data_IF_292532388151
#
_entry.id   IF_292532388151
#
_cell.length_a   1.000
_cell.length_b   1.000
_cell.length_c   1.000
_cell.angle_alpha   90.00
_cell.angle_beta   90.00
_cell.angle_gamma   90.00
#
_symmetry.space_group_name_H-M   'P 1'
#
loop_
_entity.id
_entity.type
_entity.pdbx_description
1 polymer ?
#
# COMPACT_ATOMS: atom_id res chain seq x y z
N UNK A 1 -17.36 12.87 -7.96
CA UNK A 1 -16.21 12.41 -7.57
C UNK A 1 -14.75 12.88 -8.03
N UNK A 2 -13.30 13.09 -7.44
CA UNK A 2 -12.84 13.03 -8.42
C UNK A 2 -11.36 12.17 -7.71
N UNK A 3 -10.97 11.78 -8.50
CA UNK A 3 -10.03 10.39 -8.45
C UNK A 3 -8.36 11.05 -8.80
N UNK A 4 -7.46 10.50 -8.04
CA UNK A 4 -6.04 10.93 -8.40
C UNK A 4 -6.00 9.40 -8.36
N UNK A 5 -5.51 8.62 -10.10
CA UNK A 5 -4.35 7.64 -10.12
C UNK A 5 -2.95 7.83 -10.23
N UNK A 6 -2.14 6.83 -9.68
CA UNK A 6 -0.67 6.81 -9.70
C UNK A 6 -0.38 5.54 -10.08
N UNK A 7 0.39 4.96 -10.96
CA UNK A 7 0.69 4.29 -11.83
C UNK A 7 2.36 4.37 -11.60
N UNK A 8 3.07 3.24 -10.73
CA UNK A 8 4.56 2.84 -10.55
C UNK A 8 4.71 2.40 -11.65
N UNK A 9 5.93 3.08 -12.67
CA UNK A 9 6.63 2.84 -13.82
C UNK A 9 7.83 2.25 -13.67
N UNK A 10 8.35 2.03 -12.04
CA UNK A 10 9.61 1.26 -12.05
C UNK A 10 10.57 2.45 -11.71
N UNK A 11 11.81 1.60 -11.04
CA UNK A 11 13.13 2.34 -10.30
C UNK A 11 12.86 3.92 -9.88
N UNK A 12 11.13 3.72 -9.14
CA UNK A 12 11.08 5.16 -8.13
C UNK A 12 10.40 5.68 -9.27
N UNK A 13 9.61 5.68 -10.46
CA UNK A 13 9.40 6.75 -11.50
C UNK A 13 7.86 6.33 -11.35
N UNK A 14 6.91 7.01 -11.03
CA UNK A 14 5.73 7.23 -10.82
C UNK A 14 4.98 8.55 -11.84
N UNK A 15 3.49 7.40 -12.76
CA UNK A 15 2.52 8.75 -13.23
C UNK A 15 1.51 9.23 -12.47
N UNK A 16 1.11 10.10 -12.56
CA UNK A 16 0.05 10.59 -12.04
C UNK A 16 -0.86 11.43 -13.03
N UNK A 17 -2.38 10.56 -12.86
CA UNK A 17 -3.41 11.25 -13.64
C UNK A 17 -5.14 11.59 -12.72
N UNK A 18 -5.13 13.09 -12.91
CA UNK A 18 -6.63 13.46 -12.35
C UNK A 18 -7.97 13.24 -13.21
N UNK A 19 -8.73 12.47 -12.74
CA UNK A 19 -10.29 12.32 -13.49
C UNK A 19 -11.20 13.05 -12.85
N UNK A 20 -11.81 13.65 -12.95
CA UNK A 20 -13.07 14.51 -12.47
C UNK A 20 -14.36 13.42 -12.96
N UNK A 21 -14.88 13.12 -12.48
CA UNK A 21 -16.15 12.49 -12.01
C UNK A 21 -16.00 11.38 -13.55
N UNK A 22 -16.60 10.75 -14.49
CA UNK A 22 -16.52 9.97 -15.52
C UNK A 22 -15.76 11.19 -16.86
N UNK A 23 -15.47 12.21 -16.44
CA UNK A 23 -14.00 12.55 -17.41
C UNK A 23 -12.85 11.77 -17.63
N UNK A 24 -12.49 11.69 -19.08
CA UNK A 24 -11.18 10.80 -19.11
C UNK A 24 -9.86 11.66 -18.57
N UNK A 25 -9.46 10.50 -17.62
CA UNK A 25 -8.30 10.90 -16.78
C UNK A 25 -7.44 11.63 -17.12
N UNK A 26 -6.70 13.22 -17.03
CA UNK A 26 -5.86 14.10 -17.49
C UNK A 26 -4.10 13.29 -16.80
N UNK A 27 -3.39 13.21 -17.22
CA UNK A 27 -2.04 12.50 -16.81
C UNK A 27 -1.47 13.82 -16.70
N UNK A 28 -0.16 13.70 -15.59
CA UNK A 28 0.73 14.61 -15.55
C UNK A 28 2.01 14.54 -16.60
N UNK A 29 2.32 15.63 -17.61
CA UNK A 29 2.82 15.38 -18.99
C UNK A 29 4.52 14.50 -18.56
N UNK A 30 4.87 14.30 -17.57
CA UNK A 30 5.95 13.63 -17.24
C UNK A 30 5.91 12.84 -16.14
N UNK A 31 6.52 11.66 -16.10
CA UNK A 31 6.90 10.87 -14.91
C UNK A 31 7.52 11.53 -14.01
N UNK A 32 7.14 11.32 -12.18
CA UNK A 32 7.45 11.83 -11.39
C UNK A 32 9.07 11.29 -10.68
N UNK A 33 9.57 11.39 -10.21
CA UNK A 33 10.54 10.90 -9.26
C UNK A 33 9.59 10.44 -8.00
N UNK A 34 9.78 9.39 -7.50
CA UNK A 34 9.15 9.39 -6.41
C UNK A 34 10.79 9.08 -5.54
N UNK A 35 11.00 10.17 -4.66
CA UNK A 35 11.82 9.79 -3.66
C UNK A 35 11.33 8.77 -2.22
N UNK A 36 11.67 7.97 -1.75
CA UNK A 36 11.51 6.99 -1.18
C UNK A 36 11.55 8.26 0.17
N UNK A 37 10.41 8.30 1.60
CA UNK A 37 10.64 9.22 2.09
C UNK A 37 11.34 8.56 3.51
N UNK A 38 11.54 7.42 3.59
CA UNK A 38 12.02 6.50 4.70
C UNK A 38 13.40 6.48 4.21
N UNK A 39 13.82 7.04 5.39
CA UNK A 39 15.48 6.52 5.73
C UNK A 39 15.76 5.05 6.17
N UNK A 40 17.17 4.60 6.05
CA UNK A 40 17.70 3.66 7.29
C UNK A 40 16.74 3.04 8.40
N UNK A 41 16.97 4.52 9.19
CA UNK A 41 16.41 3.64 10.46
C UNK A 41 15.01 3.74 10.30
N UNK A 42 14.33 5.06 10.01
CA UNK A 42 12.84 4.64 9.91
C UNK A 42 12.05 3.14 8.64
N UNK A 43 13.08 2.36 8.00
CA UNK A 43 12.80 1.42 7.39
C UNK A 43 13.18 0.15 8.96
N UNK A 44 14.06 0.10 9.28
CA UNK A 44 14.56 -0.51 11.11
C UNK A 44 13.23 -1.00 11.78
N UNK A 45 13.09 0.35 12.19
CA UNK A 45 11.40 0.91 13.26
C UNK A 45 10.93 0.27 12.53
N UNK A 46 10.21 0.21 11.17
CA UNK A 46 9.22 0.17 10.23
C UNK A 46 9.22 -1.63 10.35
N UNK A 47 10.46 -2.24 9.94
CA UNK A 47 10.55 -3.49 9.83
C UNK A 47 9.97 -4.76 11.67
N UNK A 48 10.33 -3.90 12.48
CA UNK A 48 10.91 -4.83 13.88
C UNK A 48 8.89 -4.09 14.14
N UNK A 49 8.41 -2.83 14.17
CA UNK A 49 7.21 -2.65 14.03
C UNK A 49 6.06 -3.89 13.20
N UNK A 50 6.84 -4.40 12.18
CA UNK A 50 5.92 -5.10 11.00
C UNK A 50 5.67 -6.43 11.66
N UNK A 51 7.45 -6.98 11.93
CA UNK A 51 7.90 -8.59 11.57
C UNK A 51 8.01 -9.12 13.60
N UNK A 52 7.88 -7.74 14.57
CA UNK A 52 8.41 -8.57 16.18
C UNK A 52 7.16 -8.05 17.01
N UNK A 53 6.67 -6.91 16.60
CA UNK A 53 5.28 -6.23 17.46
C UNK A 53 4.14 -6.62 16.32
N UNK A 54 3.97 -6.74 15.79
CA UNK A 54 2.75 -6.85 15.06
C UNK A 54 2.60 -8.73 14.54
N UNK A 55 3.31 -9.54 15.25
CA UNK A 55 3.84 -10.63 14.85
C UNK A 55 2.30 -11.75 15.42
N UNK A 56 1.45 -10.72 16.11
CA UNK A 56 0.18 -11.61 16.22
C UNK A 56 -0.89 -11.20 15.39
N UNK A 57 -1.85 -11.98 14.67
CA UNK A 57 -2.52 -12.12 13.63
C UNK A 57 -3.52 -11.13 13.43
N UNK A 58 -3.10 -9.99 12.91
CA UNK A 58 -3.91 -9.10 12.89
C UNK A 58 -4.04 -8.35 11.47
N UNK A 59 -4.23 -9.62 10.38
CA UNK A 59 -4.46 -9.55 8.97
C UNK A 59 -5.47 -10.51 9.15
N UNK A 60 -6.46 -9.94 8.39
CA UNK A 60 -7.93 -10.34 8.09
C UNK A 60 -8.82 -11.10 9.38
N UNK A 61 -9.76 -10.85 9.31
CA UNK A 61 -11.08 -11.81 9.99
C UNK A 61 -10.74 -12.75 10.89
N UNK A 62 -11.08 -13.09 12.24
CA UNK A 62 -10.94 -14.45 12.24
C UNK A 62 -12.82 -15.63 11.89
N UNK A 63 -12.43 -15.37 10.32
CA UNK A 63 -13.61 -16.67 10.15
C UNK A 63 -12.69 -18.04 9.52
N UNK A 64 -11.31 -17.90 9.60
CA UNK A 64 -10.21 -18.77 10.11
C UNK A 64 -9.85 -19.76 11.23
N UNK A 65 -10.30 -19.07 12.20
CA UNK A 65 -9.88 -18.98 13.94
C UNK A 65 -11.27 -20.07 14.15
N UNK A 66 -12.47 -19.75 13.75
CA UNK A 66 -13.69 -20.80 14.56
C UNK A 66 -13.30 -21.72 13.47
N UNK A 67 -12.88 -22.49 12.88
CA UNK A 67 -12.12 -23.60 12.14
C UNK A 67 -11.76 -24.27 13.93
N UNK A 68 -12.01 -23.90 15.36
CA UNK A 68 -11.89 -24.43 16.59
C UNK A 68 -13.34 -25.26 16.43
N UNK A 69 -13.00 -26.96 15.64
CA UNK A 69 -13.97 -27.85 15.70
C UNK A 69 -13.11 -29.21 15.31
N UNK A 70 -12.47 -29.45 16.26
CA UNK A 70 -11.88 -30.95 16.25
C UNK A 70 -13.09 -31.93 16.68
N UNK A 71 -13.83 -32.21 16.20
CA UNK A 71 -15.32 -33.28 16.35
C UNK A 71 -14.51 -34.24 16.56
N UNK A 72 -14.27 -34.80 18.14
CA UNK A 72 -13.78 -36.33 18.49
C UNK A 72 -14.46 -37.31 17.84
#
# INVERSE_FOLDING_TARGET
MNLLHITDLGNGNIQVSWQRGNAIARSYPRPIQFTDPLNVKDRSELRWYLEDYLTFPYGAESFMADATGKND
#
